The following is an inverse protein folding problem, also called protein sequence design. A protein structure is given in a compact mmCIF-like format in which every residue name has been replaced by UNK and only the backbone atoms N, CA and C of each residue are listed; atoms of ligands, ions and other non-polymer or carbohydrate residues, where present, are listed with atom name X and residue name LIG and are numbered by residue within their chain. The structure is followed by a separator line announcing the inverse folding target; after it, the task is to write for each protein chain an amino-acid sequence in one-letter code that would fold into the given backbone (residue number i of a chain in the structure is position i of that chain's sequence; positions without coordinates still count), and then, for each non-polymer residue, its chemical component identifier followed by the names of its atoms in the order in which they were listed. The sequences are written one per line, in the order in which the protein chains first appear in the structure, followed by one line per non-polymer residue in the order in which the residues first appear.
data_IF_724726378473
#
_entry.id   IF_724726378473
#
_cell.length_a   1.000
_cell.length_b   1.000
_cell.length_c   1.000
_cell.angle_alpha   90.00
_cell.angle_beta   90.00
_cell.angle_gamma   90.00
#
_symmetry.space_group_name_H-M   'P 1'
#
loop_
_entity.id
_entity.type
_entity.pdbx_description
1 polymer ?
#
# COMPACT_ATOMS: atom_id res chain seq x y z
N UNK A 1 53.42 -28.14 -4.01
CA UNK A 1 54.52 -27.68 -4.67
C UNK A 1 53.72 -26.61 -5.69
N UNK A 2 53.75 -25.17 -5.77
CA UNK A 2 53.76 -24.71 -6.66
C UNK A 2 52.87 -24.71 -7.72
N UNK A 3 51.78 -23.50 -7.96
CA UNK A 3 51.79 -22.08 -7.70
C UNK A 3 51.13 -21.73 -9.03
N UNK A 4 50.81 -20.33 -8.82
CA UNK A 4 50.49 -19.65 -9.90
C UNK A 4 49.13 -19.90 -11.03
N UNK A 5 48.11 -19.64 -11.93
CA UNK A 5 48.34 -17.48 -11.52
C UNK A 5 46.84 -17.25 -11.61
N UNK A 6 46.66 -16.05 -11.28
CA UNK A 6 45.27 -15.01 -11.30
C UNK A 6 45.50 -14.45 -12.74
N UNK A 7 44.46 -14.60 -13.34
CA UNK A 7 44.03 -13.46 -13.98
C UNK A 7 42.84 -13.01 -13.63
N UNK A 8 42.69 -11.53 -13.77
CA UNK A 8 41.55 -10.52 -13.70
C UNK A 8 41.68 -10.07 -14.73
N UNK A 9 40.73 -9.69 -15.59
CA UNK A 9 39.94 -9.08 -16.60
C UNK A 9 39.57 -8.05 -16.04
N UNK A 10 40.02 -6.85 -16.11
CA UNK A 10 39.38 -5.57 -16.01
C UNK A 10 38.88 -5.15 -17.26
N UNK A 11 37.31 -5.06 -17.59
CA UNK A 11 37.30 -4.54 -18.89
C UNK A 11 36.33 -3.36 -18.39
N UNK A 12 37.00 -2.03 -19.30
CA UNK A 12 36.36 -0.66 -18.82
C UNK A 12 35.01 -0.17 -20.18
N UNK A 13 34.36 0.17 -19.45
CA UNK A 13 33.41 1.52 -20.23
C UNK A 13 33.08 1.77 -21.28
N UNK A 14 31.75 1.99 -21.74
CA UNK A 14 31.06 2.76 -22.44
C UNK A 14 29.56 2.96 -22.26
N UNK A 15 29.52 4.66 -21.65
CA UNK A 15 28.54 5.26 -21.77
C UNK A 15 27.63 5.44 -23.06
N UNK A 16 26.59 5.35 -23.27
CA UNK A 16 25.94 5.73 -24.34
C UNK A 16 24.41 6.98 -23.58
N UNK A 17 24.45 8.07 -24.55
CA UNK A 17 23.47 8.83 -24.14
C UNK A 17 22.01 8.85 -24.97
N UNK A 18 21.21 9.88 -24.09
CA UNK A 18 19.84 9.68 -24.47
C UNK A 18 19.68 9.90 -25.86
N UNK A 19 18.01 9.33 -26.04
CA UNK A 19 17.31 9.99 -27.04
C UNK A 19 15.85 10.44 -26.51
N UNK A 20 15.17 11.65 -26.23
CA UNK A 20 14.18 11.43 -25.77
C UNK A 20 12.89 12.20 -26.96
N UNK A 21 11.84 12.11 -27.44
CA UNK A 21 11.18 12.46 -27.89
C UNK A 21 10.07 12.49 -27.33
N UNK A 22 9.46 13.74 -27.40
CA UNK A 22 7.99 14.26 -26.76
C UNK A 22 7.09 14.99 -28.11
N UNK A 23 5.94 14.00 -28.78
CA UNK A 23 5.17 14.56 -29.45
C UNK A 23 3.74 15.56 -28.44
N UNK A 24 3.47 16.36 -28.86
CA UNK A 24 2.38 17.22 -27.75
C UNK A 24 1.24 16.99 -28.29
N UNK A 25 0.41 17.33 -27.50
CA UNK A 25 -1.08 17.54 -27.59
C UNK A 25 -2.02 18.70 -28.01
N UNK A 26 -2.48 18.78 -29.07
CA UNK A 26 -3.17 20.08 -29.18
C UNK A 26 -4.45 19.95 -28.21
N UNK A 27 -4.80 20.59 -27.73
CA UNK A 27 -5.27 21.94 -27.26
C UNK A 27 -6.46 22.49 -28.09
N UNK A 28 -7.92 22.46 -27.60
CA UNK A 28 -8.48 22.79 -28.08
C UNK A 28 -9.72 23.66 -27.01
N UNK A 29 -9.57 24.76 -26.93
CA UNK A 29 -10.25 25.25 -26.06
C UNK A 29 -11.68 26.12 -26.73
N UNK A 30 -12.91 26.05 -25.67
CA UNK A 30 -14.06 27.13 -26.32
C UNK A 30 -14.37 27.52 -25.39
N UNK A 31 -14.30 29.17 -24.80
CA UNK A 31 -15.09 29.78 -24.02
C UNK A 31 -16.88 29.76 -24.13
N UNK A 32 -17.69 29.99 -23.42
CA UNK A 32 -18.76 30.18 -23.56
C UNK A 32 -19.37 31.58 -22.33
N UNK A 33 -19.91 32.34 -22.52
CA UNK A 33 -19.87 34.05 -22.20
C UNK A 33 -21.44 33.61 -21.36
N UNK A 34 -21.35 34.98 -20.34
CA UNK A 34 -22.13 35.66 -19.80
C UNK A 34 -23.88 34.99 -19.03
N UNK A 35 -23.99 35.44 -17.70
CA UNK A 35 -25.12 35.48 -17.15
C UNK A 35 -25.14 36.27 -15.74
N UNK A 36 -25.50 37.73 -15.55
CA UNK A 36 -26.37 38.22 -14.70
C UNK A 36 -26.14 38.24 -12.88
N UNK A 37 -25.81 39.19 -12.20
CA UNK A 37 -26.44 39.71 -11.20
C UNK A 37 -27.34 39.55 -9.97
N UNK A 38 -27.28 39.21 -9.44
CA UNK A 38 -28.25 40.45 -7.82
C UNK A 38 -28.69 39.60 -6.78
N UNK A 39 -28.02 40.26 -5.26
CA UNK A 39 -28.51 39.86 -4.16
C UNK A 39 -27.58 40.53 -3.36
N UNK A 40 -27.55 41.59 -2.84
CA UNK A 40 -27.26 42.32 -1.63
C UNK A 40 -27.86 41.99 -0.15
N UNK A 41 -26.93 41.23 0.46
CA UNK A 41 -27.35 41.92 1.87
C UNK A 41 -25.72 41.57 2.99
N UNK A 42 -25.52 43.24 3.58
CA UNK A 42 -24.40 43.55 4.25
C UNK A 42 -24.47 42.57 5.80
N UNK A 43 -23.42 42.75 6.58
CA UNK A 43 -23.89 41.27 7.59
C UNK A 43 -23.88 42.32 8.97
N UNK A 44 -24.46 41.07 10.02
CA UNK A 44 -24.76 41.74 11.43
C UNK A 44 -23.67 41.22 12.21
N UNK A 45 -23.13 42.29 13.08
CA UNK A 45 -22.14 42.19 14.14
C UNK A 45 -23.19 41.47 15.38
N UNK A 46 -22.66 40.88 16.16
CA UNK A 46 -22.86 40.54 17.71
C UNK A 46 -22.02 40.20 18.51
N UNK A 47 -21.50 40.95 19.49
CA UNK A 47 -20.37 40.52 20.22
C UNK A 47 -21.01 40.25 21.54
N UNK A 48 -20.87 39.47 22.79
CA UNK A 48 -20.55 39.17 24.39
C UNK A 48 -22.19 39.15 24.95
N UNK A 49 -22.92 39.03 26.63
CA UNK A 49 -21.39 37.75 27.17
C UNK A 49 -22.38 37.26 28.01
N UNK A 50 -22.33 36.29 29.03
CA UNK A 50 -22.90 35.98 30.30
C UNK A 50 -22.89 34.74 30.61
N UNK A 51 -22.54 34.13 31.08
CA UNK A 51 -22.09 33.66 32.78
C UNK A 51 -23.26 32.83 33.32
N UNK A 52 -22.92 31.74 33.82
CA UNK A 52 -22.56 31.09 34.72
C UNK A 52 -22.35 29.72 34.98
N UNK A 53 -21.19 28.88 34.50
CA UNK A 53 -21.12 27.44 35.24
C UNK A 53 -19.89 27.53 36.29
N UNK A 54 -20.36 27.08 37.43
CA UNK A 54 -19.64 26.65 38.88
C UNK A 54 -18.44 25.82 38.70
N UNK A 55 -17.50 26.03 39.13
CA UNK A 55 -16.41 25.33 39.16
C UNK A 55 -16.07 24.42 39.69
N UNK A 56 -15.01 23.11 39.33
CA UNK A 56 -14.45 22.50 40.23
C UNK A 56 -12.68 22.38 39.51
N UNK A 57 -12.39 22.93 40.32
CA UNK A 57 -10.76 22.95 39.94
C UNK A 57 -9.97 21.59 40.26
N UNK A 58 -8.79 20.95 39.86
CA UNK A 58 -8.17 20.02 40.19
C UNK A 58 -6.74 20.05 39.34
N UNK A 59 -5.59 20.91 39.74
CA UNK A 59 -4.18 20.83 39.42
C UNK A 59 -3.54 19.87 39.12
N UNK A 60 -2.66 20.58 38.13
CA UNK A 60 -1.67 19.25 38.04
C UNK A 60 -0.76 19.47 36.21
N UNK A 61 -0.30 20.44 36.42
CA UNK A 61 1.44 20.60 35.77
C UNK A 61 1.84 20.66 33.94
N UNK A 62 1.33 21.96 33.48
CA UNK A 62 2.37 22.44 32.65
C UNK A 62 3.43 21.71 32.44
N UNK A 63 3.89 21.79 30.95
CA UNK A 63 4.56 22.16 30.00
C UNK A 63 4.95 21.57 28.85
N UNK A 64 4.49 21.90 27.52
CA UNK A 64 5.07 22.68 26.95
C UNK A 64 5.85 22.42 25.50
N UNK A 65 5.26 21.89 24.37
CA UNK A 65 5.55 22.90 23.25
C UNK A 65 6.62 22.16 22.15
N UNK A 66 6.72 21.96 21.18
CA UNK A 66 5.88 22.70 19.86
C UNK A 66 6.16 22.17 18.32
N UNK A 67 5.42 21.85 17.69
CA UNK A 67 5.86 22.54 16.21
C UNK A 67 6.01 21.60 14.71
N UNK A 68 5.21 21.64 14.02
CA UNK A 68 5.53 21.20 12.62
C UNK A 68 3.88 21.24 11.67
N UNK A 69 3.59 22.43 11.51
CA UNK A 69 2.52 22.13 10.60
C UNK A 69 2.74 21.09 9.86
N UNK A 70 2.01 20.58 9.21
CA UNK A 70 1.84 20.06 7.33
C UNK A 70 0.31 19.91 7.06
N UNK A 71 -0.09 20.86 6.38
CA UNK A 71 -1.53 20.77 5.62
C UNK A 71 -1.51 19.44 5.02
N UNK A 72 -2.19 18.52 5.43
CA UNK A 72 -2.31 17.18 5.03
C UNK A 72 -3.94 16.96 4.43
N UNK A 73 -3.97 17.20 3.25
CA UNK A 73 -5.67 16.54 2.56
C UNK A 73 -6.21 15.34 3.42
N UNK A 74 -6.73 15.52 3.15
CA UNK A 74 -8.21 14.41 3.88
C UNK A 74 -7.63 13.48 3.90
N UNK A 75 -8.30 12.29 5.09
CA UNK A 75 -8.51 10.65 5.04
C UNK A 75 -8.50 10.54 6.06
N UNK A 76 -9.65 9.47 6.81
CA UNK A 76 -9.63 9.13 7.97
C UNK A 76 -8.45 8.34 8.21
N UNK A 77 -8.79 7.35 9.75
CA UNK A 77 -7.66 6.68 10.15
C UNK A 77 -7.36 5.50 9.29
N UNK A 78 -6.60 5.37 8.23
CA UNK A 78 -5.38 4.62 6.91
C UNK A 78 -4.75 3.93 8.01
N UNK A 79 -5.34 2.29 8.64
CA UNK A 79 -4.00 1.71 9.48
C UNK A 79 -2.87 1.73 8.90
N UNK A 80 -1.75 2.14 9.15
CA UNK A 80 -0.55 2.07 9.20
C UNK A 80 0.01 0.68 9.24
N UNK A 81 0.29 0.19 8.43
CA UNK A 81 1.39 -0.85 8.94
C UNK A 81 2.83 -0.77 9.47
N UNK A 82 2.68 -1.13 10.51
CA UNK A 82 3.89 -0.84 11.47
C UNK A 82 5.33 -1.57 11.77
N UNK A 83 4.96 -2.81 10.70
CA UNK A 83 6.11 -4.01 10.11
C UNK A 83 5.40 -4.60 9.15
N UNK A 84 6.32 -5.65 7.90
CA UNK A 84 6.44 -6.27 6.72
C UNK A 84 5.34 -7.35 6.78
N UNK A 85 5.43 -8.05 8.56
CA UNK A 85 4.12 -9.14 8.69
C UNK A 85 2.80 -8.47 8.75
N UNK A 86 2.21 -7.41 9.32
CA UNK A 86 1.65 -6.80 9.36
C UNK A 86 0.75 -6.92 8.05
N UNK A 87 1.55 -5.72 7.08
CA UNK A 87 0.90 -5.36 5.63
C UNK A 87 0.72 -6.81 4.88
N UNK A 88 1.57 -7.81 4.97
CA UNK A 88 1.88 -9.35 4.21
C UNK A 88 -0.13 -9.95 4.85
N UNK A 89 -0.23 -10.24 6.22
CA UNK A 89 -1.25 -10.49 6.88
C UNK A 89 -2.56 -9.47 6.34
N UNK A 90 -2.54 -8.00 6.74
CA UNK A 90 -3.96 -7.09 6.00
C UNK A 90 -3.99 -7.56 4.93
N UNK A 91 -3.04 -7.42 3.97
CA UNK A 91 -3.50 -7.51 2.30
C UNK A 91 -3.89 -9.15 1.92
N UNK A 92 -3.52 -10.27 3.10
CA UNK A 92 -3.74 -11.30 2.62
C UNK A 92 -5.67 -11.59 3.25
N UNK A 93 -5.42 -10.90 4.33
CA UNK A 93 -6.57 -10.85 4.73
C UNK A 93 -7.98 -10.22 4.17
N UNK A 94 -7.20 -8.62 3.73
CA UNK A 94 -8.66 -8.60 2.54
C UNK A 94 -9.06 -9.25 1.75
N UNK A 95 -7.70 -10.11 0.67
CA UNK A 95 -8.30 -11.23 -0.17
C UNK A 95 -9.17 -12.08 0.07
N UNK A 96 -8.80 -12.88 1.42
CA UNK A 96 -9.72 -13.63 1.58
C UNK A 96 -11.35 -13.53 2.16
N UNK A 97 -11.66 -12.13 2.57
CA UNK A 97 -12.47 -11.53 2.97
C UNK A 97 -13.36 -10.93 1.70
N UNK A 98 -12.60 -10.90 0.66
CA UNK A 98 -13.18 -10.46 -0.38
C UNK A 98 -13.38 -8.87 -0.94
N UNK A 99 -12.11 -8.13 -0.12
CA UNK A 99 -12.37 -6.72 -0.11
C UNK A 99 -10.98 -5.75 -0.98
N UNK A 100 -10.76 -5.65 -1.88
CA UNK A 100 -10.10 -5.40 -3.26
C UNK A 100 -9.93 -3.98 -2.70
N UNK A 101 -10.53 -3.52 -1.99
CA UNK A 101 -10.46 -2.24 -1.95
C UNK A 101 -9.09 -1.75 -0.87
N UNK A 102 -9.50 -2.37 0.36
CA UNK A 102 -8.76 -2.65 1.97
C UNK A 102 -7.32 -3.25 1.17
N UNK A 103 -7.20 -4.38 0.65
CA UNK A 103 -6.17 -5.18 -0.27
C UNK A 103 -5.43 -4.37 -1.16
N UNK A 104 -6.61 -3.19 -1.72
CA UNK A 104 -5.05 -1.60 -2.61
C UNK A 104 -4.51 -1.09 -1.89
N UNK A 105 -5.40 -0.46 -0.29
CA UNK A 105 -4.81 0.28 0.45
C UNK A 105 -3.53 -0.29 1.12
N UNK A 106 -3.20 -1.56 1.13
CA UNK A 106 -1.83 -1.98 1.60
C UNK A 106 -0.73 -2.11 0.71
N UNK A 107 -1.10 -1.68 -0.58
CA UNK A 107 0.00 -2.29 -2.02
C UNK A 107 0.62 -0.48 -2.13
N UNK A 108 1.69 -0.91 -2.70
CA UNK A 108 2.29 0.40 -2.90
C UNK A 108 3.25 -0.09 -4.28
N UNK A 109 3.57 0.60 -5.35
CA UNK A 109 4.37 0.62 -6.16
C UNK A 109 5.61 1.33 -5.71
N UNK A 110 6.80 0.33 -5.54
CA UNK A 110 8.24 1.21 -5.12
C UNK A 110 8.69 2.11 -6.61
N UNK A 111 9.31 3.30 -6.01
CA UNK A 111 9.77 4.15 -6.82
C UNK A 111 10.54 3.42 -7.46
N UNK A 112 10.43 4.30 -9.16
CA UNK A 112 11.46 3.88 -10.39
C UNK A 112 11.96 5.16 -10.77
N UNK A 113 13.46 4.97 -10.93
CA UNK A 113 14.01 6.23 -11.51
C UNK A 113 13.45 7.65 -11.10
N UNK A 114 13.30 8.41 -11.44
CA UNK A 114 13.13 9.80 -10.71
C UNK A 114 11.39 10.04 -10.53
N UNK A 115 10.34 8.76 -10.86
CA UNK A 115 9.13 8.77 -10.21
C UNK A 115 8.92 8.47 -8.80
N UNK A 116 8.08 8.72 -7.81
CA UNK A 116 8.20 8.82 -6.42
C UNK A 116 7.42 7.55 -6.44
N UNK A 117 7.27 6.91 -5.21
CA UNK A 117 6.65 5.19 -4.85
C UNK A 117 5.40 5.89 -4.58
N UNK A 118 4.29 5.11 -5.53
CA UNK A 118 2.83 5.33 -5.20
C UNK A 118 2.37 4.38 -4.19
N UNK A 119 1.72 4.64 -3.09
CA UNK A 119 1.31 3.77 -2.07
C UNK A 119 -0.62 3.99 -2.31
N UNK A 120 -0.78 2.99 -1.81
CA UNK A 120 -2.43 2.75 -2.08
C UNK A 120 -3.30 3.89 -1.30
N UNK A 121 -4.21 4.60 -1.58
CA UNK A 121 -4.64 5.90 -1.18
C UNK A 121 -6.19 5.63 -1.56
N UNK A 122 -7.05 6.00 -1.05
CA UNK A 122 -8.28 6.35 -1.03
C UNK A 122 -8.97 6.56 -2.12
N UNK A 123 -8.32 7.42 -2.82
CA UNK A 123 -8.79 8.10 -4.13
C UNK A 123 -8.24 7.22 -5.43
N UNK A 124 -6.85 6.82 -4.99
CA UNK A 124 -6.67 5.64 -6.05
C UNK A 124 -7.35 4.39 -6.06
N UNK A 125 -7.46 3.87 -5.26
CA UNK A 125 -8.25 2.64 -4.81
C UNK A 125 -9.74 2.48 -5.07
N UNK A 126 -10.30 4.17 -4.83
CA UNK A 126 -11.49 3.92 -5.37
C UNK A 126 -12.25 4.07 -7.12
N UNK A 127 -10.92 4.66 -7.97
CA UNK A 127 -10.85 4.67 -8.99
C UNK A 127 -11.16 4.32 -10.23
N UNK A 128 -11.70 4.52 -11.50
CA UNK A 128 -12.06 3.34 -12.56
C UNK A 128 -10.64 3.22 -13.45
N UNK A 129 -9.20 3.74 -12.81
CA UNK A 129 -7.95 3.36 -13.46
C UNK A 129 -8.23 2.08 -13.69
N UNK A 130 -7.37 1.33 -15.12
CA UNK A 130 -7.40 0.44 -15.84
C UNK A 130 -6.53 -0.42 -15.20
N UNK A 131 -5.45 -0.44 -14.26
CA UNK A 131 -4.43 -1.32 -13.28
C UNK A 131 -5.25 -1.42 -12.24
N UNK A 132 -6.30 -0.46 -11.56
CA UNK A 132 -7.25 -0.57 -10.17
C UNK A 132 -8.54 -1.65 -11.06
N UNK A 133 -8.79 -1.46 -11.63
CA UNK A 133 -9.47 -2.38 -12.19
C UNK A 133 -8.82 -3.86 -12.41
N UNK A 134 -7.76 -3.80 -12.63
CA UNK A 134 -7.42 -5.44 -12.73
C UNK A 134 -6.84 -5.80 -11.85
N UNK A 135 -6.57 -5.51 -10.87
CA UNK A 135 -5.92 -5.66 -9.02
C UNK A 135 -7.45 -5.90 -8.82
N UNK A 136 -8.63 -5.36 -8.98
CA UNK A 136 -9.17 -6.27 -8.09
C UNK A 136 -10.26 -7.18 -8.88
N UNK A 137 -10.12 -7.31 -10.28
CA UNK A 137 -10.62 -8.54 -10.68
C UNK A 137 -9.30 -9.92 -10.39
N UNK A 138 -7.95 -9.29 -10.02
CA UNK A 138 -7.03 -10.56 -9.84
C UNK A 138 -7.49 -10.75 -8.10
N UNK A 139 -7.98 -9.73 -7.28
CA UNK A 139 -8.37 -10.72 -6.14
C UNK A 139 -9.40 -11.24 -5.82
N UNK A 140 -9.93 -10.87 -6.69
CA UNK A 140 -11.13 -12.56 -6.71
C UNK A 140 -10.48 -13.76 -6.96
N UNK A 141 -9.81 -13.77 -7.59
CA UNK A 141 -9.16 -14.95 -8.32
C UNK A 141 -8.52 -15.84 -7.31
N UNK A 142 -7.71 -14.66 -5.78
CA UNK A 142 -7.23 -15.42 -5.31
C UNK A 142 -7.44 -15.45 -3.89
N UNK A 143 -8.40 -14.73 -3.81
CA UNK A 143 -9.93 -15.68 -2.87
C UNK A 143 -10.11 -16.50 -3.00
N UNK A 144 -10.67 -16.91 -4.04
CA UNK A 144 -10.71 -18.62 -3.93
C UNK A 144 -9.18 -19.68 -3.95
N UNK A 145 -8.10 -19.23 -3.92
CA UNK A 145 -6.49 -20.04 -3.86
C UNK A 145 -6.02 -19.57 -2.31
N UNK A 146 -6.60 -18.74 -1.74
CA UNK A 146 -6.31 -18.41 -0.45
C UNK A 146 -7.38 -18.65 0.26
N UNK A 147 -8.67 -18.98 0.43
CA UNK A 147 -9.48 -19.56 1.56
C UNK A 147 -9.50 -20.61 1.88
N UNK A 148 -9.45 -20.67 2.99
CA UNK A 148 -9.55 -22.12 3.59
C UNK A 148 -10.55 -22.95 3.24
N UNK A 149 -10.85 -24.35 2.93
CA UNK A 149 -12.53 -25.21 3.29
C UNK A 149 -12.46 -25.70 4.09
N UNK A 150 -13.85 -25.72 4.70
CA UNK A 150 -15.27 -24.94 4.46
C UNK A 150 -14.43 -23.39 4.71
N UNK A 151 -14.64 -22.15 4.31
CA UNK A 151 -14.70 -20.79 4.13
C UNK A 151 -15.26 -20.67 6.05
N UNK A 152 -14.32 -19.61 6.83
CA UNK A 152 -14.53 -19.08 8.00
C UNK A 152 -15.30 -17.84 7.36
N UNK A 153 -16.21 -17.47 8.76
CA UNK A 153 -17.19 -15.48 8.59
C UNK A 153 -15.91 -14.91 8.91
N UNK A 154 -15.09 -14.99 9.68
CA UNK A 154 -14.08 -14.14 10.56
C UNK A 154 -12.48 -15.12 10.10
N UNK A 155 -12.28 -14.95 8.79
CA UNK A 155 -11.07 -15.28 9.02
C UNK A 155 -9.74 -14.41 9.72
N UNK A 156 -9.02 -15.50 10.36
CA UNK A 156 -7.51 -15.15 11.08
C UNK A 156 -6.12 -15.28 10.26
N UNK A 157 -6.03 -14.10 9.62
CA UNK A 157 -4.69 -13.90 9.17
C UNK A 157 -3.49 -13.67 9.99
N UNK A 158 -2.32 -14.44 9.87
CA UNK A 158 -1.33 -14.24 10.81
C UNK A 158 0.13 -14.47 9.41
N UNK A 159 0.96 -13.35 9.75
CA UNK A 159 2.70 -13.77 9.02
C UNK A 159 4.00 -14.27 10.02
N UNK A 160 4.57 -15.15 10.09
CA UNK A 160 5.28 -15.02 11.22
C UNK A 160 6.70 -13.91 10.69
N UNK A 161 7.28 -13.67 11.97
CA UNK A 161 7.81 -12.75 11.81
C UNK A 161 9.65 -12.77 10.62
N UNK A 162 9.66 -12.21 9.98
CA UNK A 162 10.99 -12.15 9.23
C UNK A 162 12.30 -11.33 9.25
N UNK A 163 13.25 -11.64 9.04
CA UNK A 163 13.70 -10.12 8.90
C UNK A 163 13.55 -9.69 8.13
N UNK A 164 13.76 -7.92 8.19
CA UNK A 164 13.83 -6.88 7.42
C UNK A 164 15.11 -6.34 7.33
N UNK A 165 15.54 -6.19 5.94
CA UNK A 165 17.13 -5.86 5.52
C UNK A 165 16.79 -3.78 4.53
N UNK A 166 17.19 -3.06 4.83
CA UNK A 166 16.90 -1.67 4.23
C UNK A 166 15.70 -1.53 4.05
N UNK A 167 14.90 -2.09 5.24
CA UNK A 167 13.03 -1.04 4.83
C UNK A 167 13.06 -2.15 3.55
N UNK A 168 13.21 -3.77 3.41
CA UNK A 168 12.41 -4.81 2.89
C UNK A 168 12.60 -5.90 3.52
N UNK A 169 11.41 -7.00 3.14
CA UNK A 169 11.40 -8.14 3.80
C UNK A 169 10.93 -8.76 2.65
N UNK A 170 11.24 -10.79 2.34
CA UNK A 170 10.76 -11.01 1.84
C UNK A 170 9.81 -11.99 2.73
N UNK A 171 8.62 -12.23 2.71
CA UNK A 171 7.96 -13.37 3.07
C UNK A 171 7.28 -13.98 1.85
N UNK A 172 8.12 -15.49 2.83
CA UNK A 172 7.09 -16.98 1.72
C UNK A 172 5.76 -16.78 2.41
N UNK A 173 5.16 -18.21 1.35
CA UNK A 173 3.68 -18.32 1.56
C UNK A 173 3.61 -19.20 3.16
N UNK A 174 4.29 -19.95 3.30
CA UNK A 174 5.08 -21.22 4.53
C UNK A 174 4.69 -20.42 5.62
N UNK A 175 5.08 -19.17 5.62
CA UNK A 175 4.85 -18.33 6.72
C UNK A 175 3.74 -17.22 6.80
N UNK A 176 2.79 -17.40 6.24
CA UNK A 176 1.50 -17.11 6.13
C UNK A 176 0.59 -17.86 6.76
N UNK A 177 -0.33 -17.88 7.58
CA UNK A 177 -1.53 -18.45 8.12
C UNK A 177 -2.68 -18.01 7.55
N UNK A 178 -3.65 -18.79 7.66
CA UNK A 178 -5.41 -18.39 7.44
C UNK A 178 -5.91 -19.59 8.62
N UNK A 179 -6.78 -19.15 9.05
CA UNK A 179 -7.47 -20.24 10.05
C UNK A 179 -6.24 -21.05 11.01
N UNK A 180 -4.61 -20.60 10.85
CA UNK A 180 -4.38 -21.72 11.44
C UNK A 180 -3.17 -22.53 10.33
N UNK A 181 -3.93 -22.98 9.10
CA UNK A 181 -3.18 -23.43 7.73
C UNK A 181 -2.31 -22.25 6.89
N UNK A 182 -1.21 -23.15 7.01
CA UNK A 182 -0.29 -21.93 5.78
C UNK A 182 -0.71 -22.05 4.53
N UNK A 183 -0.60 -20.62 4.17
CA UNK A 183 -1.07 -20.29 2.52
C UNK A 183 -0.30 -21.20 1.48
N UNK A 184 0.44 -21.49 1.40
CA UNK A 184 1.06 -22.72 0.23
C UNK A 184 0.35 -23.81 0.25
N UNK A 185 0.25 -24.31 1.59
CA UNK A 185 -0.88 -25.88 1.38
C UNK A 185 -2.28 -25.21 1.24
N UNK A 186 -3.11 -24.44 1.98
CA UNK A 186 -3.94 -23.97 1.44
C UNK A 186 -4.13 -23.49 -0.34
N UNK A 187 -3.09 -22.81 -0.98
CA UNK A 187 -2.96 -22.37 -2.05
C UNK A 187 -3.21 -23.92 -3.01
N UNK A 188 -2.15 -25.17 -2.63
CA UNK A 188 -2.56 -26.09 -3.27
C UNK A 188 -3.47 -26.80 -3.41
N UNK A 189 -3.69 -27.10 -2.09
CA UNK A 189 -5.31 -27.66 -1.59
C UNK A 189 -6.74 -27.43 -2.59
N UNK A 190 -6.70 -25.74 -2.96
CA UNK A 190 -7.19 -25.35 -3.91
C UNK A 190 -6.65 -25.23 -5.53
N UNK A 191 -5.78 -25.74 -5.73
CA UNK A 191 -5.67 -26.11 -7.14
C UNK A 191 -5.28 -27.66 -7.39
N UNK A 192 -5.54 -27.77 -9.00
CA UNK A 192 -5.63 -29.12 -9.62
C UNK A 192 -4.31 -29.33 -10.07
N UNK A 193 -3.31 -30.39 -9.71
CA UNK A 193 -2.08 -30.60 -10.54
C UNK A 193 -0.75 -29.74 -9.96
N UNK A 194 -0.60 -29.33 -8.92
CA UNK A 194 0.31 -28.46 -8.03
C UNK A 194 0.56 -29.48 -7.03
N UNK A 195 1.57 -29.66 -6.32
CA UNK A 195 2.43 -30.17 -5.22
C UNK A 195 2.59 -28.63 -4.22
N UNK A 196 3.34 -28.87 -2.96
CA UNK A 196 3.98 -28.25 -2.61
C UNK A 196 5.20 -27.74 -2.61
N UNK A 197 5.60 -28.69 -3.28
CA UNK A 197 7.40 -28.71 -3.71
C UNK A 197 7.69 -27.99 -5.37
N UNK A 198 6.50 -27.79 -6.04
CA UNK A 198 6.43 -26.84 -7.03
C UNK A 198 5.94 -25.46 -6.92
N UNK A 199 5.79 -25.16 -5.90
CA UNK A 199 5.11 -24.01 -5.44
C UNK A 199 5.92 -23.27 -5.24
N UNK A 200 6.19 -21.94 -5.16
CA UNK A 200 7.11 -20.95 -4.61
C UNK A 200 6.54 -19.38 -4.94
N UNK A 201 5.93 -19.07 -3.49
CA UNK A 201 4.86 -18.40 -3.29
C UNK A 201 6.03 -16.99 -2.42
N UNK A 202 5.91 -16.07 -2.89
CA UNK A 202 6.80 -14.75 -1.88
C UNK A 202 6.00 -13.61 -1.98
N UNK A 203 5.63 -12.99 -0.92
CA UNK A 203 4.82 -11.55 -0.80
C UNK A 203 6.72 -10.59 -0.70
N UNK A 204 6.65 -9.54 -0.95
CA UNK A 204 7.80 -8.53 -0.96
C UNK A 204 7.03 -7.65 -0.44
N UNK A 205 7.51 -7.41 1.30
CA UNK A 205 6.97 -6.12 1.41
C UNK A 205 8.39 -5.07 1.67
N UNK A 206 7.74 -3.59 1.37
CA UNK A 206 8.74 -2.27 1.55
C UNK A 206 8.40 -1.12 2.31
N UNK A 207 9.21 -0.62 3.31
CA UNK A 207 8.79 0.30 4.07
C UNK A 207 8.64 1.61 3.14
N UNK A 208 7.75 2.42 2.62
CA UNK A 208 7.51 3.45 2.36
C UNK A 208 6.96 4.59 3.16
N UNK A 209 8.45 5.87 3.07
CA UNK A 209 8.16 6.53 4.67
C UNK A 209 8.49 5.73 5.74
N UNK A 210 6.85 6.13 6.53
CA UNK A 210 6.87 5.43 7.95
C UNK A 210 5.62 4.16 8.04
N UNK A 211 5.18 3.48 7.22
CA UNK A 211 4.44 2.52 7.04
C UNK A 211 5.19 1.45 5.61
N UNK A 212 4.43 0.03 6.09
CA UNK A 212 5.09 -1.04 5.41
C UNK A 212 3.60 -1.25 4.15
N UNK A 213 3.84 -1.64 3.20
CA UNK A 213 3.30 -1.79 2.07
C UNK A 213 3.69 -3.12 1.06
N UNK A 214 2.93 -4.00 0.91
CA UNK A 214 3.16 -5.18 -0.19
C UNK A 214 3.34 -4.40 -1.54
N UNK A 215 4.06 -4.66 -2.08
CA UNK A 215 5.15 -3.86 -3.22
C UNK A 215 5.05 -4.40 -4.39
N UNK A 216 5.19 -6.30 -4.10
CA UNK A 216 5.39 -7.53 -5.03
C UNK A 216 4.74 -8.49 -4.92
N UNK A 217 4.51 -9.44 -5.21
CA UNK A 217 4.01 -10.72 -5.06
C UNK A 217 4.32 -11.48 -6.29
N UNK A 218 5.33 -12.75 -6.06
CA UNK A 218 5.74 -14.20 -6.65
C UNK A 218 5.35 -15.16 -6.51
N UNK A 219 4.60 -15.41 -8.03
CA UNK A 219 3.85 -16.65 -7.93
C UNK A 219 4.63 -17.47 -8.82
N UNK A 220 4.70 -18.44 -8.45
CA UNK A 220 5.81 -19.23 -9.68
C UNK A 220 5.11 -21.03 -9.69
N UNK A 221 5.65 -21.74 -10.37
CA UNK A 221 4.86 -23.21 -10.37
C UNK A 221 5.98 -23.62 -11.24
N UNK A 222 6.75 -24.49 -10.49
CA UNK A 222 8.17 -24.84 -11.42
C UNK A 222 8.04 -26.84 -11.12
#
# INVERSE_FOLDING_TARGET
MTGSGRKKTLGLVASVAMAAAVMGVTGCSSDGDSGDKSGDKKPAESSSAGQDSGGKSDDGGKNDQQGGGGSGIGGGPQVKQSSPQEAVASWVGAIVKGKPKEACLVMAEPAKGSAPAKVGSPERCNSGAPDVQKMQKGVGRFREAFSPKPPSDNPKVEAAQVPANGGKAVIPADKVTVDGKSLDKIIVSNSTGVTEDQLDVKFTSAKIKDAWYVTDFAFNIG
#
